data_IF_620184288534
#
_entry.id   IF_620184288534
#
_cell.length_a   1.000
_cell.length_b   1.000
_cell.length_c   1.000
_cell.angle_alpha   90.00
_cell.angle_beta   90.00
_cell.angle_gamma   90.00
#
_symmetry.space_group_name_H-M   'P 1'
#
loop_
_entity.id
_entity.type
_entity.pdbx_description
1 polymer ?
#
# COMPACT_ATOMS: atom_id res chain seq x y z
N UNK A 1 -26.56 -4.21 -17.95
CA UNK A 1 -25.84 -3.81 -16.90
C UNK A 1 -24.48 -3.25 -17.49
N UNK A 2 -23.95 -2.19 -17.95
CA UNK A 2 -22.68 -1.51 -18.61
C UNK A 2 -21.80 -1.39 -17.34
N UNK A 3 -20.66 -2.57 -17.23
CA UNK A 3 -19.17 -2.43 -16.42
C UNK A 3 -18.75 -1.32 -17.16
N UNK A 4 -18.63 0.17 -16.27
CA UNK A 4 -17.60 1.35 -16.32
C UNK A 4 -16.53 0.29 -16.10
N UNK A 5 -15.43 0.07 -17.18
CA UNK A 5 -13.82 0.14 -17.13
C UNK A 5 -13.51 1.11 -16.03
N UNK A 6 -13.28 0.88 -15.01
CA UNK A 6 -12.78 1.63 -13.97
C UNK A 6 -11.00 2.40 -14.73
N UNK A 7 -10.97 3.33 -15.01
CA UNK A 7 -9.94 4.19 -15.45
C UNK A 7 -8.93 3.31 -14.69
N UNK A 8 -7.81 2.98 -15.70
CA UNK A 8 -6.50 2.05 -15.38
C UNK A 8 -5.26 3.56 -15.14
N UNK A 9 -5.40 3.87 -13.30
CA UNK A 9 -4.44 4.98 -12.93
C UNK A 9 -3.22 4.14 -13.18
N UNK A 10 -2.69 5.47 -14.08
CA UNK A 10 -0.87 5.52 -14.74
C UNK A 10 -0.15 6.19 -13.78
N UNK A 11 0.67 5.42 -13.42
CA UNK A 11 2.03 5.90 -12.73
C UNK A 11 1.92 7.63 -12.85
N UNK A 12 2.37 8.06 -11.74
CA UNK A 12 2.44 9.64 -11.73
C UNK A 12 1.06 10.00 -12.03
N UNK A 13 0.39 9.89 -12.00
CA UNK A 13 -1.34 10.37 -12.11
C UNK A 13 -1.86 11.37 -11.08
N UNK A 14 -1.53 11.11 -9.91
CA UNK A 14 -1.42 11.74 -8.56
C UNK A 14 -0.45 12.75 -8.12
N UNK A 15 0.85 12.39 -9.33
CA UNK A 15 2.27 12.94 -8.74
C UNK A 15 2.76 13.87 -9.34
N UNK A 16 2.42 13.93 -10.70
CA UNK A 16 3.39 14.54 -11.80
C UNK A 16 3.18 16.19 -11.50
N UNK A 17 2.38 16.89 -10.70
CA UNK A 17 1.71 17.95 -10.48
C UNK A 17 1.95 18.75 -9.29
N UNK A 18 2.74 17.59 -8.66
CA UNK A 18 2.90 18.03 -7.02
C UNK A 18 4.33 18.52 -6.52
N UNK A 19 4.22 19.25 -5.79
CA UNK A 19 5.34 19.62 -5.15
C UNK A 19 5.44 19.00 -3.91
N UNK A 20 6.62 18.29 -4.23
CA UNK A 20 6.66 16.78 -3.52
C UNK A 20 7.69 17.43 -2.41
N UNK A 21 7.49 17.15 -1.21
CA UNK A 21 8.73 16.99 0.11
C UNK A 21 9.12 15.91 0.42
N UNK A 22 10.00 15.66 1.84
CA UNK A 22 10.12 14.19 1.95
C UNK A 22 8.97 13.97 2.93
N UNK A 23 8.37 15.19 3.66
CA UNK A 23 6.92 14.64 3.86
C UNK A 23 5.98 14.55 3.42
N UNK A 24 5.65 15.09 2.16
CA UNK A 24 4.78 14.73 1.18
C UNK A 24 4.36 13.15 0.89
N UNK A 25 5.77 13.01 0.46
CA UNK A 25 6.18 11.88 -0.39
C UNK A 25 6.05 10.77 0.60
N UNK A 26 6.26 10.60 1.81
CA UNK A 26 6.37 9.77 3.22
C UNK A 26 4.76 9.77 3.10
N UNK A 27 3.63 10.54 3.63
CA UNK A 27 2.48 10.50 3.47
C UNK A 27 1.18 10.23 2.67
N UNK A 28 2.14 10.18 1.27
CA UNK A 28 1.34 9.44 -0.30
C UNK A 28 2.28 8.31 0.00
N UNK A 29 2.81 7.42 0.50
CA UNK A 29 3.40 6.28 0.63
C UNK A 29 2.74 5.20 1.54
N UNK A 30 2.80 5.87 2.93
CA UNK A 30 1.80 5.54 4.00
C UNK A 30 0.38 5.07 4.01
N UNK A 31 -0.17 6.18 2.97
CA UNK A 31 -0.99 5.85 2.56
C UNK A 31 -1.56 4.53 1.64
N UNK A 32 -0.92 4.49 0.77
CA UNK A 32 -0.70 3.16 -0.46
C UNK A 32 -0.39 1.83 0.13
N UNK A 33 0.49 1.76 1.04
CA UNK A 33 0.64 1.03 1.87
C UNK A 33 -0.62 0.81 3.05
N UNK A 34 -1.38 0.89 3.37
CA UNK A 34 -2.54 0.78 3.95
C UNK A 34 -3.45 0.82 3.32
N UNK A 35 -3.41 1.26 2.15
CA UNK A 35 -4.87 0.63 0.64
C UNK A 35 -4.02 -0.95 0.63
N UNK A 36 -3.22 -1.34 0.53
CA UNK A 36 -2.54 -2.57 0.30
C UNK A 36 -3.11 -3.52 1.03
N UNK A 37 -2.94 -3.48 2.36
CA UNK A 37 -2.74 -3.93 3.61
C UNK A 37 -4.33 -4.39 3.63
N UNK A 38 -5.64 -3.10 3.28
CA UNK A 38 -6.81 -3.13 3.05
C UNK A 38 -7.28 -4.58 2.35
N UNK A 39 -6.76 -4.21 1.12
CA UNK A 39 -7.08 -5.37 -0.26
C UNK A 39 -6.70 -6.61 0.40
N UNK A 40 -5.17 -6.46 1.29
CA UNK A 40 -4.91 -8.19 1.77
C UNK A 40 -5.88 -8.54 2.82
N UNK A 41 -6.31 -7.82 3.38
CA UNK A 41 -7.44 -7.91 4.36
C UNK A 41 -8.66 -8.53 3.62
N UNK A 42 -9.02 -7.96 2.89
CA UNK A 42 -10.05 -8.39 1.76
C UNK A 42 -10.23 -9.86 0.87
N UNK A 43 -9.09 -9.83 0.50
CA UNK A 43 -9.09 -10.92 -0.18
C UNK A 43 -8.91 -12.51 1.17
N UNK A 44 -8.26 -12.10 2.20
CA UNK A 44 -8.14 -13.15 3.34
C UNK A 44 -9.86 -13.28 3.88
N UNK A 45 -10.42 -12.64 3.91
CA UNK A 45 -11.97 -12.68 4.14
C UNK A 45 -12.58 -13.22 3.12
N UNK A 46 -12.31 -12.88 2.10
CA UNK A 46 -13.06 -13.68 1.11
C UNK A 46 -12.50 -15.17 1.02
N UNK A 47 -11.60 -15.34 1.10
CA UNK A 47 -11.06 -17.12 1.09
C UNK A 47 -11.15 -17.78 2.38
N UNK A 48 -11.75 -17.20 3.37
CA UNK A 48 -11.61 -17.60 4.70
C UNK A 48 -12.18 -18.84 4.98
N UNK A 49 -13.28 -19.23 4.24
CA UNK A 49 -14.16 -20.05 4.19
C UNK A 49 -13.90 -21.16 2.50
N UNK A 50 -12.92 -20.73 1.93
CA UNK A 50 -12.68 -21.46 0.56
C UNK A 50 -11.32 -21.59 0.89
N UNK A 51 -10.63 -21.33 1.05
CA UNK A 51 -8.81 -22.20 0.99
C UNK A 51 -7.79 -21.20 1.91
N UNK A 52 -7.89 -21.84 2.91
CA UNK A 52 -6.77 -21.33 3.99
C UNK A 52 -5.70 -20.68 3.76
N UNK A 53 -4.84 -21.15 2.46
CA UNK A 53 -3.66 -20.90 2.38
C UNK A 53 -3.38 -19.43 1.70
N UNK A 54 -4.42 -18.97 0.93
CA UNK A 54 -4.54 -17.88 0.56
C UNK A 54 -4.75 -16.76 1.58
N UNK A 55 -5.27 -17.32 2.35
CA UNK A 55 -5.63 -16.26 4.08
C UNK A 55 -4.32 -16.12 4.93
N UNK A 56 -3.17 -17.33 4.79
CA UNK A 56 -2.19 -17.03 5.49
C UNK A 56 -1.39 -16.51 4.63
N UNK A 57 -1.26 -16.89 3.05
CA UNK A 57 0.10 -15.78 2.52
C UNK A 57 -0.62 -14.20 2.61
N UNK A 58 -1.60 -14.13 2.22
CA UNK A 58 -2.29 -12.72 2.59
C UNK A 58 -2.12 -11.88 4.03
N UNK A 59 -1.97 -12.93 5.19
CA UNK A 59 -1.83 -12.33 6.72
C UNK A 59 0.01 -12.25 6.44
N UNK A 60 0.75 -13.20 6.18
CA UNK A 60 2.38 -13.32 5.99
C UNK A 60 2.74 -12.06 5.07
N UNK A 61 2.14 -11.56 4.14
CA UNK A 61 2.58 -10.32 3.38
C UNK A 61 1.79 -9.01 4.10
N UNK A 62 0.90 -8.94 4.59
CA UNK A 62 0.98 -8.54 5.80
C UNK A 62 2.18 -7.73 6.91
N UNK A 63 1.98 -8.85 7.50
CA UNK A 63 2.92 -8.95 9.10
C UNK A 63 4.39 -8.60 8.63
N UNK A 64 4.74 -9.53 7.55
CA UNK A 64 6.25 -9.35 7.22
C UNK A 64 6.55 -7.94 6.12
N UNK A 65 6.17 -8.20 5.63
CA UNK A 65 6.59 -7.68 3.72
C UNK A 65 6.30 -5.96 3.61
N UNK A 66 4.71 -5.63 4.19
CA UNK A 66 4.35 -4.19 4.70
C UNK A 66 4.79 -3.69 5.71
N UNK A 67 4.88 -4.62 6.68
CA UNK A 67 5.32 -3.82 8.13
C UNK A 67 7.38 -3.28 7.58
N UNK A 68 8.05 -4.61 7.12
CA UNK A 68 9.43 -3.39 6.73
C UNK A 68 9.18 -2.58 5.70
N UNK A 69 8.01 -2.38 5.03
CA UNK A 69 8.03 -1.62 3.92
C UNK A 69 7.49 -0.16 4.86
N UNK A 70 6.69 -0.32 5.78
CA UNK A 70 6.28 1.33 6.37
C UNK A 70 7.91 1.25 7.54
N UNK A 71 8.32 0.54 8.02
CA UNK A 71 9.79 0.87 9.05
C UNK A 71 11.11 1.74 7.60
N UNK A 72 10.98 1.00 6.58
CA UNK A 72 11.85 1.51 5.40
C UNK A 72 11.23 3.08 4.76
N UNK A 73 10.20 3.30 4.72
CA UNK A 73 9.63 4.63 4.35
C UNK A 73 9.88 5.52 5.90
N UNK A 74 9.78 5.05 7.23
CA UNK A 74 9.95 6.38 8.06
C UNK A 74 11.23 6.54 8.29
N UNK A 75 12.00 5.49 8.23
CA UNK A 75 13.46 5.71 7.90
C UNK A 75 14.07 6.73 7.39
N UNK A 76 13.60 6.90 6.04
CA UNK A 76 14.26 7.63 4.71
C UNK A 76 13.49 8.91 5.25
N UNK A 77 12.49 9.20 6.03
CA UNK A 77 11.88 10.40 6.58
C UNK A 77 12.78 11.32 7.70
N UNK A 78 12.96 10.21 8.35
CA UNK A 78 14.24 10.46 9.94
C UNK A 78 15.43 10.55 9.00
N UNK A 79 15.75 10.12 8.30
CA UNK A 79 17.12 10.30 7.53
C UNK A 79 17.06 12.11 6.84
N UNK A 80 16.11 12.35 5.78
CA UNK A 80 15.78 13.35 5.78
C UNK A 80 15.80 14.67 6.60
N UNK A 81 15.22 14.37 7.98
CA UNK A 81 15.20 15.25 9.23
C UNK A 81 16.42 15.65 9.52
N UNK A 82 17.25 14.78 9.69
CA UNK A 82 18.75 14.87 10.37
C UNK A 82 19.86 15.54 8.93
N UNK A 83 19.43 15.42 7.72
CA UNK A 83 20.37 16.59 6.85
C UNK A 83 20.05 18.09 7.22
#
# INVERSE_FOLDING_TARGET
>A
MTRRRRPRQRLGDRTLNANWTPKRAHGFAMRRVRQIELLLQEIAYTYGDVYQPVVSECNDIIDQQLDGLKEAIDEALEAEAML
#
